data_IF_081695796042
#
_entry.id   IF_081695796042
#
_cell.length_a   1.000
_cell.length_b   1.000
_cell.length_c   1.000
_cell.angle_alpha   90.00
_cell.angle_beta   90.00
_cell.angle_gamma   90.00
#
_symmetry.space_group_name_H-M   'P 1'
#
loop_
_entity.id
_entity.type
_entity.pdbx_description
1 polymer ?
#
# COMPACT_ATOMS: atom_id res chain seq x y z
N UNK A 1 -10.63 11.91 3.49
CA UNK A 1 -11.37 10.61 3.19
C UNK A 1 -11.05 10.45 1.49
N UNK A 2 -11.88 9.10 1.44
CA UNK A 2 -11.12 8.80 -0.13
C UNK A 2 -12.34 9.31 -0.91
N UNK A 3 -12.10 10.44 -1.52
CA UNK A 3 -13.24 11.06 -2.30
C UNK A 3 -12.66 10.79 -4.16
N UNK A 4 -13.90 9.70 -4.50
CA UNK A 4 -14.07 9.09 -5.43
C UNK A 4 -15.13 9.01 -6.41
N UNK A 5 -14.89 9.49 -7.23
CA UNK A 5 -15.98 9.05 -8.30
C UNK A 5 -16.43 7.24 -8.29
N UNK A 6 -17.49 6.96 -7.87
CA UNK A 6 -17.32 5.45 -8.05
C UNK A 6 -18.27 5.29 -9.47
N UNK A 7 -17.23 4.76 -9.90
CA UNK A 7 -17.78 3.98 -11.58
C UNK A 7 -18.73 3.07 -12.14
N UNK A 8 -19.36 2.48 -10.57
CA UNK A 8 -20.58 1.62 -10.64
C UNK A 8 -19.74 0.48 -9.57
N UNK A 9 -21.02 -0.73 -10.02
CA UNK A 9 -21.11 -1.67 -9.21
C UNK A 9 -19.70 -2.61 -8.42
N UNK A 10 -18.94 -2.53 -9.71
CA UNK A 10 -17.52 -3.56 -9.43
C UNK A 10 -17.02 -3.07 -8.23
N UNK A 11 -16.71 -1.35 -8.60
CA UNK A 11 -15.82 -0.91 -7.69
C UNK A 11 -16.41 -0.83 -6.44
N UNK A 12 -18.01 -0.49 -6.22
CA UNK A 12 -18.72 -0.40 -4.85
C UNK A 12 -18.92 -1.59 -4.01
N UNK A 13 -19.13 -2.63 -4.61
CA UNK A 13 -18.48 -4.39 -4.06
C UNK A 13 -17.17 -4.16 -3.49
N UNK A 14 -16.07 -3.96 -3.95
CA UNK A 14 -14.67 -3.75 -3.70
C UNK A 14 -14.30 -3.09 -2.49
N UNK A 15 -14.91 -1.93 -2.41
CA UNK A 15 -14.67 -0.87 -1.73
C UNK A 15 -14.04 -1.06 -0.93
N UNK A 16 -14.92 -1.90 0.35
CA UNK A 16 -14.26 -2.44 1.64
C UNK A 16 -12.86 -2.41 1.86
N UNK A 17 -12.84 -3.66 0.63
CA UNK A 17 -11.06 -4.20 0.52
C UNK A 17 -10.22 -2.79 0.23
N UNK A 18 -10.65 -2.21 -0.52
CA UNK A 18 -9.79 -1.04 -0.86
C UNK A 18 -9.71 -0.31 -0.34
N UNK A 19 -10.67 0.37 0.64
CA UNK A 19 -10.05 1.05 1.53
C UNK A 19 -9.23 0.51 2.52
N UNK A 20 -9.60 -1.13 2.85
CA UNK A 20 -8.33 -1.47 4.00
C UNK A 20 -7.02 -1.75 3.20
N UNK A 21 -6.91 -1.50 1.98
CA UNK A 21 -5.57 -1.51 1.40
C UNK A 21 -4.48 -0.42 1.73
N UNK A 22 -5.80 0.51 1.24
CA UNK A 22 -5.50 2.38 1.46
C UNK A 22 -4.88 2.08 3.32
N UNK A 23 -5.64 1.97 3.54
CA UNK A 23 -5.66 2.18 5.49
C UNK A 23 -4.39 1.41 5.50
N UNK A 24 -3.78 0.63 5.34
CA UNK A 24 -3.04 -0.53 5.99
C UNK A 24 -1.85 0.29 5.32
N UNK A 25 -1.69 0.72 3.73
CA UNK A 25 -0.62 1.44 3.08
C UNK A 25 -0.66 2.53 3.77
N UNK A 26 -1.06 3.22 4.17
CA UNK A 26 -1.14 4.81 4.64
C UNK A 26 -0.46 4.20 6.28
N UNK A 27 -0.95 3.57 7.00
CA UNK A 27 -0.68 3.19 8.58
C UNK A 27 0.82 2.78 8.56
N UNK A 28 1.51 2.09 7.42
CA UNK A 28 2.73 1.94 6.86
C UNK A 28 3.69 3.11 7.13
N UNK A 29 2.72 4.29 5.72
CA UNK A 29 3.79 5.04 5.43
C UNK A 29 3.78 6.22 6.28
N UNK A 30 2.88 6.33 7.78
CA UNK A 30 2.83 6.85 8.99
C UNK A 30 4.13 6.63 9.95
N UNK A 31 4.52 5.15 9.86
CA UNK A 31 5.01 4.36 10.78
C UNK A 31 6.71 4.55 10.65
N UNK A 32 6.59 4.51 9.02
CA UNK A 32 7.80 4.61 8.59
C UNK A 32 8.61 6.41 8.24
N UNK A 33 7.81 7.09 8.75
CA UNK A 33 8.07 8.66 8.19
C UNK A 33 7.73 9.28 9.00
N UNK A 34 8.51 9.72 10.61
CA UNK A 34 8.53 9.80 11.95
C UNK A 34 8.50 11.82 11.34
N UNK A 35 9.64 11.96 10.49
CA UNK A 35 9.30 13.49 9.80
C UNK A 35 9.75 13.45 8.62
N UNK A 36 8.93 14.22 8.14
CA UNK A 36 8.38 14.21 7.14
C UNK A 36 7.65 14.48 6.09
N UNK A 37 6.88 14.06 4.63
CA UNK A 37 6.12 14.09 3.86
C UNK A 37 5.55 12.68 3.81
N UNK A 38 4.30 12.48 2.96
CA UNK A 38 3.37 11.63 2.94
C UNK A 38 2.50 12.40 1.76
N UNK A 39 2.43 11.48 0.39
CA UNK A 39 1.52 12.06 -0.70
C UNK A 39 0.91 11.27 -1.39
N UNK A 40 0.01 11.80 -1.44
CA UNK A 40 -1.09 9.99 -2.53
C UNK A 40 -1.54 11.19 -4.10
N UNK A 41 -1.49 10.66 -4.69
CA UNK A 41 -1.41 10.73 -6.39
C UNK A 41 -1.94 9.94 -7.47
N UNK A 42 -2.46 9.78 -8.54
CA UNK A 42 -2.36 8.99 -9.64
C UNK A 42 -1.05 9.19 -10.76
N UNK A 43 -0.92 8.27 -10.65
CA UNK A 43 0.42 8.33 -11.39
C UNK A 43 -0.30 8.14 -13.17
N UNK A 44 -1.22 7.54 -13.24
CA UNK A 44 -1.98 7.29 -14.29
C UNK A 44 -3.53 6.82 -14.01
N UNK A 45 -4.37 6.40 -15.29
CA UNK A 45 -5.71 6.30 -14.40
C UNK A 45 -5.60 5.16 -13.76
N UNK A 46 -4.75 4.33 -13.87
CA UNK A 46 -5.01 2.49 -13.30
C UNK A 46 -4.14 2.52 -12.03
N UNK A 47 -3.42 3.86 -11.66
CA UNK A 47 -2.10 3.55 -10.41
C UNK A 47 -2.23 4.68 -9.72
N UNK A 48 -2.97 4.10 -8.32
CA UNK A 48 -2.32 5.16 -7.46
C UNK A 48 -0.98 5.13 -6.91
N UNK A 49 -0.50 6.16 -6.25
CA UNK A 49 1.32 6.01 -5.65
C UNK A 49 0.85 6.59 -4.24
N UNK A 50 1.11 5.92 -3.28
CA UNK A 50 1.31 6.41 -1.77
C UNK A 50 2.94 6.70 -1.90
N UNK A 51 3.28 8.01 -1.40
CA UNK A 51 5.19 8.25 -1.55
C UNK A 51 5.17 8.87 -0.17
N UNK A 52 5.93 8.40 0.45
CA UNK A 52 6.83 8.71 1.80
C UNK A 52 7.65 9.34 1.43
N UNK A 53 8.65 10.30 2.11
CA UNK A 53 10.21 10.67 2.47
C UNK A 53 10.71 10.45 3.77
N UNK A 54 9.98 8.97 3.65
CA UNK A 54 10.53 8.85 5.58
C UNK A 54 11.62 7.84 5.68
N UNK A 55 12.18 6.58 6.26
CA UNK A 55 13.76 6.62 6.29
C UNK A 55 14.04 5.15 5.00
N UNK A 56 12.69 4.71 4.66
CA UNK A 56 12.94 3.85 3.42
C UNK A 56 12.92 2.46 4.15
N UNK A 57 13.27 1.29 3.45
CA UNK A 57 13.44 0.16 3.22
C UNK A 57 14.77 -0.75 2.79
N UNK A 58 15.27 -1.06 3.41
CA UNK A 58 16.97 -1.99 3.46
C UNK A 58 16.48 -2.74 1.90
N UNK A 59 17.78 -3.04 1.22
CA UNK A 59 17.03 -3.84 0.32
C UNK A 59 17.26 -5.17 0.20
N UNK A 60 17.61 -5.36 1.57
CA UNK A 60 17.51 -7.01 1.38
C UNK A 60 16.28 -7.54 2.20
N UNK A 61 15.78 -6.40 2.82
CA UNK A 61 13.90 -6.31 2.91
C UNK A 61 12.98 -6.36 1.77
N UNK A 62 13.27 -5.45 1.33
CA UNK A 62 12.34 -5.21 0.25
C UNK A 62 11.64 -6.43 -0.05
N UNK A 63 12.24 -7.71 -0.41
CA UNK A 63 12.01 -8.91 -1.24
C UNK A 63 10.58 -9.16 -0.15
N UNK A 64 10.63 -9.34 1.26
CA UNK A 64 10.23 -9.83 2.36
C UNK A 64 8.71 -9.13 2.67
N UNK A 65 8.92 -7.74 2.53
CA UNK A 65 7.66 -6.59 3.31
C UNK A 65 6.47 -7.25 3.37
N UNK A 66 5.96 -8.18 2.22
CA UNK A 66 4.87 -9.08 2.39
C UNK A 66 4.74 -10.35 2.68
N UNK A 67 5.87 -10.56 3.48
CA UNK A 67 5.71 -12.06 3.74
C UNK A 67 5.03 -12.42 5.11
N UNK A 68 4.07 -13.23 5.56
CA UNK A 68 3.82 -13.17 6.59
C UNK A 68 4.27 -12.96 8.14
N UNK A 69 4.44 -11.67 8.92
CA UNK A 69 4.64 -12.05 9.82
C UNK A 69 6.49 -11.36 9.99
N UNK A 70 6.49 -10.58 8.83
CA UNK A 70 7.50 -9.97 8.59
C UNK A 70 7.92 -8.62 8.75
N UNK A 71 8.17 -8.15 9.82
CA UNK A 71 8.04 -7.06 10.83
C UNK A 71 9.46 -5.90 10.15
N UNK A 72 10.68 -6.36 9.30
CA UNK A 72 11.50 -5.16 9.45
C UNK A 72 12.01 -4.65 10.50
N UNK A 73 13.28 -3.72 10.20
CA UNK A 73 13.76 -3.02 11.12
C UNK A 73 12.60 -2.62 12.55
N UNK A 74 12.11 -1.50 11.46
CA UNK A 74 11.61 -0.92 12.50
C UNK A 74 9.93 -1.82 12.87
N UNK A 75 9.78 -2.45 12.53
CA UNK A 75 8.97 -3.53 13.27
C UNK A 75 9.37 -4.56 14.68
N UNK A 76 10.95 -4.52 14.18
CA UNK A 76 11.39 -5.23 16.15
C UNK A 76 10.96 -4.12 17.05
N UNK A 77 11.38 -2.67 16.25
CA UNK A 77 11.33 -2.05 17.77
C UNK A 77 9.88 -1.57 18.02
N UNK A 78 8.74 -1.71 17.84
CA UNK A 78 7.20 -2.08 17.88
C UNK A 78 6.78 -2.82 18.13
N UNK A 79 6.55 -3.17 19.39
CA UNK A 79 6.18 -4.39 20.02
C UNK A 79 4.71 -4.58 19.65
N UNK A 80 4.07 -3.65 19.11
CA UNK A 80 3.10 -3.97 18.74
C UNK A 80 2.93 -4.85 16.95
N UNK A 81 3.61 -4.22 16.43
CA UNK A 81 3.47 -4.91 15.02
C UNK A 81 3.49 -6.28 15.37
N UNK A 82 2.58 -6.65 14.43
CA UNK A 82 2.43 -8.51 13.93
C UNK A 82 3.02 -8.75 12.87
N UNK A 83 3.58 -7.92 12.01
CA UNK A 83 3.87 -8.52 10.66
C UNK A 83 2.48 -8.92 9.62
N UNK A 84 1.44 -8.44 9.99
CA UNK A 84 0.28 -8.81 9.45
C UNK A 84 -0.19 -7.76 8.22
N UNK A 85 0.04 -6.83 8.37
CA UNK A 85 -0.82 -5.66 7.60
C UNK A 85 -0.65 -5.67 6.18
N UNK A 86 0.74 -5.74 5.66
CA UNK A 86 1.31 -5.61 4.22
C UNK A 86 0.97 -7.41 4.01
N UNK A 87 1.05 -8.31 4.31
CA UNK A 87 0.52 -9.26 4.08
C UNK A 87 -0.88 -9.61 3.57
N UNK A 88 -1.77 -9.17 4.28
CA UNK A 88 -3.23 -8.90 4.23
C UNK A 88 -3.46 -7.91 3.18
N UNK A 89 -2.68 -7.03 3.03
CA UNK A 89 -2.93 -6.10 1.67
C UNK A 89 -2.29 -6.51 0.76
N UNK A 90 -1.34 -7.31 0.52
CA UNK A 90 -0.73 -8.39 -0.90
C UNK A 90 -2.10 -8.99 -1.24
N UNK A 91 -2.92 -9.81 0.07
CA UNK A 91 -3.79 -10.88 -0.08
C UNK A 91 -5.01 -10.01 -0.70
N UNK A 92 -5.51 -9.38 -0.25
CA UNK A 92 -7.04 -8.28 -0.45
C UNK A 92 -6.78 -7.93 -2.02
N UNK A 93 -5.35 -7.50 -2.24
CA UNK A 93 -5.07 -6.79 -3.79
C UNK A 93 -5.35 -8.41 -4.58
N UNK A 94 -4.78 -9.15 -4.51
CA UNK A 94 -4.87 -9.99 -5.56
C UNK A 94 -6.48 -10.62 -5.48
N UNK A 95 -6.97 -10.88 -4.67
CA UNK A 95 -8.19 -11.18 -4.07
C UNK A 95 -8.90 -10.02 -5.23
N UNK A 96 -8.66 -8.95 -5.73
CA UNK A 96 -9.23 -7.79 -6.35
C UNK A 96 -8.73 -7.87 -7.62
N UNK A 97 -7.48 -8.65 -8.08
CA UNK A 97 -6.91 -8.80 -9.14
C UNK A 97 -6.41 -7.04 -9.29
N UNK A 98 -5.88 -6.81 -8.31
CA UNK A 98 -5.26 -5.34 -8.40
C UNK A 98 -3.65 -6.08 -7.83
N UNK A 99 -2.52 -5.02 -8.23
CA UNK A 99 -1.42 -5.75 -8.39
C UNK A 99 -0.40 -4.52 -7.23
N UNK A 100 0.52 -4.61 -6.52
CA UNK A 100 0.85 -3.61 -5.24
C UNK A 100 2.29 -4.01 -5.88
N UNK A 101 3.19 -2.72 -5.90
CA UNK A 101 4.49 -2.71 -6.19
C UNK A 101 5.46 -1.83 -5.11
N UNK A 102 6.62 -1.99 -4.61
CA UNK A 102 6.70 -0.83 -3.86
C UNK A 102 8.84 -1.01 -4.67
N UNK A 103 8.44 0.68 -4.44
CA UNK A 103 9.95 0.95 -4.97
C UNK A 103 10.67 2.02 -3.21
N UNK A 104 11.96 1.28 -3.32
CA UNK A 104 11.84 2.34 -1.57
C UNK A 104 13.84 2.28 -1.39
N UNK A 105 14.00 3.20 -0.96
CA UNK A 105 15.85 3.46 -1.02
C UNK A 105 15.67 4.13 0.91
N UNK A 106 16.84 3.53 1.44
CA UNK A 106 17.34 3.82 2.29
C UNK A 106 17.28 4.97 2.75
N UNK A 107 16.81 6.28 3.87
CA UNK A 107 17.10 7.27 3.51
C UNK A 107 16.72 8.53 2.68
N UNK A 108 15.67 7.60 1.82
CA UNK A 108 14.78 8.31 0.80
C UNK A 108 13.68 8.44 0.82
N UNK A 109 13.10 7.22 1.50
CA UNK A 109 11.84 6.86 1.19
C UNK A 109 11.01 5.78 0.51
N UNK A 110 9.95 5.62 0.47
CA UNK A 110 9.20 4.72 -0.21
C UNK A 110 8.29 5.00 -1.00
N UNK A 111 8.13 4.41 -2.28
CA UNK A 111 6.82 4.76 -3.19
C UNK A 111 5.88 3.29 -3.29
N UNK A 112 4.95 3.86 -3.21
CA UNK A 112 3.62 2.01 -3.17
C UNK A 112 2.92 2.67 -3.92
N UNK A 113 2.84 1.35 -5.15
CA UNK A 113 2.22 1.63 -6.39
C UNK A 113 0.81 0.29 -6.61
N UNK A 114 -0.15 1.07 -6.10
CA UNK A 114 -0.91 -0.04 -6.60
C UNK A 114 -2.09 0.16 -8.08
N UNK A 115 -1.82 -0.09 -8.56
CA UNK A 115 -2.79 -0.72 -10.10
C UNK A 115 -3.75 -1.42 -9.86
N UNK A 116 -4.56 -0.84 -10.57
CA UNK A 116 -6.02 -1.43 -10.77
C UNK A 116 -6.00 -2.42 -11.75
N UNK A 117 -6.73 -3.57 -11.75
CA UNK A 117 -7.09 -4.06 -12.86
C UNK A 117 -8.08 -3.81 -13.89
N UNK A 118 -8.07 -3.35 -15.28
CA UNK A 118 -9.19 -2.23 -15.91
C UNK A 118 -9.96 -3.51 -16.21
N UNK A 119 -10.44 -4.57 -15.95
CA UNK A 119 -11.27 -5.20 -15.61
C UNK A 119 -12.27 -5.11 -14.85
N UNK A 120 -11.58 -5.06 -13.36
CA UNK A 120 -12.38 -4.79 -12.23
C UNK A 120 -12.51 -3.20 -12.59
N UNK A 121 -12.30 -2.57 -13.06
CA UNK A 121 -12.75 -1.08 -13.50
C UNK A 121 -13.39 -0.50 -14.53
N UNK A 122 -13.66 -1.56 -15.48
CA UNK A 122 -14.66 -1.78 -16.57
C UNK A 122 -16.09 -2.01 -15.98
N UNK A 123 -16.95 -0.51 -15.84
CA UNK A 123 -18.70 -0.86 -15.89
C UNK A 123 -18.98 -1.36 -17.07
N UNK A 124 -20.24 -2.17 -17.08
CA UNK A 124 -21.16 -2.97 -18.49
C UNK A 124 -22.29 -2.49 -17.87
#
# INVERSE_FOLDING_TARGET
>A
SLDYQPTGAVILTDEKWFLFIIEQLLTNALKYTPTGKISIYLDNPHTLVIEDTGIGIEPEDLPRIFEKGFTGYNGRTDKKASGLGLWLCRRAADMLSHTIRIESEPDRGTRVYISFSSERLRLD
#
